data_IF_931714485809
#
_entry.id   IF_931714485809
#
_cell.length_a   1.000
_cell.length_b   1.000
_cell.length_c   1.000
_cell.angle_alpha   90.00
_cell.angle_beta   90.00
_cell.angle_gamma   90.00
#
_symmetry.space_group_name_H-M   'P 1'
#
loop_
_entity.id
_entity.type
_entity.pdbx_description
1 polymer ?
#
# COMPACT_ATOMS: atom_id res chain seq x y z
N UNK A 1 22.37 -0.18 12.66
CA UNK A 1 21.08 -1.07 14.01
C UNK A 1 20.47 -1.56 13.11
N UNK A 2 20.30 -3.21 12.59
CA UNK A 2 19.57 -3.59 11.68
C UNK A 2 17.98 -4.46 12.48
N UNK A 3 17.29 -4.59 11.49
CA UNK A 3 15.79 -5.16 12.18
C UNK A 3 16.29 -6.70 12.63
N UNK A 4 15.80 -7.49 13.76
CA UNK A 4 15.52 -8.76 13.61
C UNK A 4 14.47 -8.98 14.24
N UNK A 5 14.08 -10.50 13.33
CA UNK A 5 12.78 -10.65 13.72
C UNK A 5 12.77 -12.38 14.23
N UNK A 6 11.93 -13.05 15.37
CA UNK A 6 11.99 -14.59 15.27
C UNK A 6 10.92 -14.93 16.17
N UNK A 7 10.34 -16.19 15.97
CA UNK A 7 9.27 -16.44 16.42
C UNK A 7 9.61 -17.91 16.76
N UNK A 8 8.37 -18.76 17.56
CA UNK A 8 8.44 -19.63 17.49
C UNK A 8 8.49 -20.99 16.50
N UNK A 9 8.16 -20.60 14.92
CA UNK A 9 7.97 -21.34 14.17
C UNK A 9 9.31 -20.81 13.01
N UNK A 10 9.89 -22.00 12.54
CA UNK A 10 11.21 -22.04 11.99
C UNK A 10 11.23 -21.99 10.81
N UNK A 11 10.05 -22.56 10.02
CA UNK A 11 10.03 -21.83 8.88
C UNK A 11 9.98 -20.11 8.70
N UNK A 12 8.63 -19.54 9.43
CA UNK A 12 8.73 -18.26 9.63
C UNK A 12 10.21 -17.56 9.72
N UNK A 13 10.85 -18.14 10.72
CA UNK A 13 12.46 -17.74 10.59
C UNK A 13 13.12 -17.33 9.71
N UNK A 14 13.22 -18.60 8.71
CA UNK A 14 14.02 -18.85 7.35
C UNK A 14 13.28 -18.24 6.64
N UNK A 15 12.14 -18.04 6.40
CA UNK A 15 11.64 -17.29 5.36
C UNK A 15 12.07 -15.25 5.76
N UNK A 16 12.12 -15.48 7.15
CA UNK A 16 12.06 -13.87 7.22
C UNK A 16 13.64 -13.05 7.28
N UNK A 17 14.26 -14.29 7.03
CA UNK A 17 16.06 -14.04 7.27
C UNK A 17 16.38 -13.67 5.53
N UNK A 18 15.47 -14.71 4.64
CA UNK A 18 15.74 -14.46 3.53
C UNK A 18 15.09 -13.00 2.94
N UNK A 19 14.17 -12.71 3.52
CA UNK A 19 13.05 -11.54 3.09
C UNK A 19 13.61 -10.46 3.04
N UNK A 20 14.44 -10.16 4.37
CA UNK A 20 15.48 -9.41 5.20
C UNK A 20 16.54 -9.12 4.13
N UNK A 21 17.44 -10.33 3.73
CA UNK A 21 18.51 -9.99 2.55
C UNK A 21 18.05 -10.01 1.47
N UNK A 22 17.05 -10.63 1.05
CA UNK A 22 16.92 -10.27 -0.53
C UNK A 22 16.11 -9.05 -0.93
N UNK A 23 15.63 -8.10 0.00
CA UNK A 23 14.96 -7.04 0.20
C UNK A 23 15.86 -6.08 0.11
N UNK A 24 17.20 -6.48 1.09
CA UNK A 24 18.07 -5.27 1.55
C UNK A 24 19.35 -5.13 0.27
N UNK A 25 18.97 -6.65 -0.47
CA UNK A 25 20.10 -6.50 -1.57
C UNK A 25 19.39 -5.39 -2.96
N UNK A 26 18.42 -5.18 -3.06
CA UNK A 26 17.75 -4.28 -4.06
C UNK A 26 18.01 -2.88 -4.07
N UNK A 27 18.49 -2.32 -2.48
CA UNK A 27 18.83 -1.06 -2.56
C UNK A 27 20.38 -0.65 -2.60
N UNK A 28 20.14 0.59 -3.63
CA UNK A 28 21.21 1.11 -3.59
C UNK A 28 21.37 2.36 -2.96
N UNK A 29 22.54 3.04 -3.22
CA UNK A 29 22.66 3.89 -2.94
C UNK A 29 24.06 5.43 -3.59
N UNK A 30 23.90 5.00 -4.51
CA UNK A 30 25.36 5.73 -5.38
C UNK A 30 25.07 5.84 -6.99
N UNK A 31 23.59 5.79 -7.14
CA UNK A 31 23.44 6.04 -8.47
C UNK A 31 22.82 7.48 -8.74
N UNK A 32 23.15 7.75 -10.32
CA UNK A 32 22.40 9.21 -9.83
C UNK A 32 20.93 9.74 -9.40
N UNK A 33 20.26 8.64 -9.80
CA UNK A 33 18.91 8.70 -9.01
C UNK A 33 18.85 8.98 -7.84
N UNK A 34 19.39 8.78 -6.78
CA UNK A 34 20.13 8.58 -5.68
C UNK A 34 19.66 7.49 -4.71
N UNK A 35 19.13 7.81 -3.72
CA UNK A 35 18.54 6.27 -2.56
C UNK A 35 17.11 5.64 -3.31
N UNK A 36 17.77 4.82 -3.93
CA UNK A 36 16.35 4.25 -4.56
C UNK A 36 16.58 2.12 -3.56
N UNK A 37 15.26 1.36 -4.36
CA UNK A 37 15.77 0.55 -4.04
C UNK A 37 14.79 -0.30 -6.32
N UNK A 38 15.29 -1.68 -6.36
CA UNK A 38 14.60 -2.18 -7.62
C UNK A 38 12.93 -2.15 -7.30
N UNK A 39 12.27 -1.68 -7.75
CA UNK A 39 10.83 -1.93 -7.86
C UNK A 39 10.48 -2.20 -8.74
N UNK A 40 10.19 -2.71 -9.62
CA UNK A 40 10.00 -3.14 -10.90
C UNK A 40 10.25 -4.34 -11.62
N UNK A 41 9.90 -5.17 -12.87
CA UNK A 41 10.37 -5.92 -13.77
C UNK A 41 12.06 -6.33 -13.44
N UNK A 42 12.41 -7.32 -12.46
CA UNK A 42 13.49 -7.89 -12.22
C UNK A 42 14.71 -7.64 -13.23
N UNK A 43 15.86 -7.24 -12.80
CA UNK A 43 16.80 -6.17 -14.45
C UNK A 43 16.63 -5.53 -15.27
N UNK A 44 15.50 -4.75 -14.80
CA UNK A 44 14.99 -3.17 -15.44
C UNK A 44 15.87 -1.97 -14.80
N UNK A 45 16.69 -2.57 -13.62
CA UNK A 45 17.78 -1.29 -12.98
C UNK A 45 16.44 -0.39 -12.76
N UNK A 46 15.53 -0.17 -12.16
CA UNK A 46 14.13 0.55 -12.27
C UNK A 46 13.26 0.35 -11.11
N UNK A 47 12.24 1.43 -10.93
CA UNK A 47 11.49 1.31 -10.09
C UNK A 47 10.22 1.97 -10.25
N UNK A 48 8.93 1.30 -11.11
CA UNK A 48 7.73 1.43 -10.60
C UNK A 48 6.34 1.95 -9.84
N UNK A 49 5.90 2.99 -9.96
CA UNK A 49 4.99 3.59 -9.45
C UNK A 49 3.87 2.45 -8.00
N UNK A 50 3.75 1.56 -9.02
CA UNK A 50 2.58 0.58 -8.10
C UNK A 50 3.41 -0.32 -7.35
N UNK A 51 4.53 -0.75 -7.47
CA UNK A 51 5.64 -1.30 -6.97
C UNK A 51 6.03 -0.60 -5.64
N UNK A 52 6.80 0.66 -6.05
CA UNK A 52 6.90 1.60 -5.12
C UNK A 52 5.68 1.38 -4.19
N UNK A 53 4.91 1.69 -4.15
CA UNK A 53 3.81 2.22 -3.19
C UNK A 53 3.33 1.31 -2.22
N UNK A 54 3.41 -0.31 -3.08
CA UNK A 54 3.42 -1.34 -2.13
C UNK A 54 4.62 -1.98 -1.26
N UNK A 55 5.27 -1.30 -2.04
CA UNK A 55 6.66 -2.37 -1.28
C UNK A 55 6.67 -1.60 0.07
N UNK A 56 6.43 -0.01 -0.44
CA UNK A 56 7.35 1.38 0.95
C UNK A 56 6.80 0.95 2.21
N UNK A 57 6.14 0.51 2.70
CA UNK A 57 6.00 0.19 4.36
C UNK A 57 6.86 -0.63 4.32
N UNK A 58 7.31 -2.02 3.73
CA UNK A 58 8.15 -2.74 4.19
C UNK A 58 9.33 -2.06 3.84
N UNK A 59 9.76 -1.50 3.15
CA UNK A 59 11.38 -1.01 2.94
C UNK A 59 11.18 0.36 4.49
N UNK A 60 10.51 0.50 4.80
CA UNK A 60 10.46 1.83 5.77
C UNK A 60 10.76 0.49 7.04
N UNK A 61 9.84 -0.79 6.89
CA UNK A 61 10.86 -1.02 8.24
C UNK A 61 11.78 -1.68 8.53
N UNK A 62 12.36 -1.76 6.94
CA UNK A 62 13.60 -2.51 7.22
C UNK A 62 14.71 -0.90 6.93
N UNK A 63 14.38 0.14 7.37
CA UNK A 63 15.05 1.17 7.37
C UNK A 63 15.25 2.15 5.91
N UNK A 64 14.79 1.95 5.20
CA UNK A 64 14.94 2.37 3.80
C UNK A 64 13.57 3.63 3.81
N UNK A 65 13.26 4.38 4.99
CA UNK A 65 12.35 5.31 4.25
C UNK A 65 12.80 6.80 3.40
N UNK A 66 14.02 6.72 3.71
CA UNK A 66 15.15 7.95 3.02
C UNK A 66 15.06 7.63 1.23
N UNK A 67 14.90 6.01 1.10
CA UNK A 67 15.02 5.49 0.11
C UNK A 67 13.20 5.62 -1.00
N UNK A 68 12.73 5.16 0.09
CA UNK A 68 10.85 5.73 -0.51
C UNK A 68 10.74 7.11 -0.71
N UNK A 69 11.10 8.08 0.13
CA UNK A 69 11.00 9.74 0.02
C UNK A 69 11.80 9.96 -1.00
N UNK A 70 12.98 9.90 -1.41
CA UNK A 70 13.64 10.14 -3.01
C UNK A 70 12.55 9.07 -3.98
N UNK A 71 12.36 8.48 -4.42
CA UNK A 71 11.78 7.64 -5.43
C UNK A 71 10.14 7.86 -5.32
N UNK A 72 9.09 8.42 -4.22
CA UNK A 72 8.02 8.94 -4.15
C UNK A 72 8.04 10.46 -5.28
N UNK A 73 9.38 11.58 -3.92
CA UNK A 73 9.77 12.63 -5.10
C UNK A 73 9.69 13.10 -6.83
N UNK A 74 10.43 11.94 -6.91
CA UNK A 74 11.19 11.42 -8.50
C UNK A 74 9.62 11.54 -9.42
N UNK A 75 8.89 11.06 -8.78
CA UNK A 75 7.24 10.68 -9.61
C UNK A 75 6.56 11.87 -9.26
N UNK A 76 6.39 12.59 -8.12
CA UNK A 76 6.03 14.00 -7.38
C UNK A 76 6.57 15.02 -8.50
N UNK A 77 7.75 15.14 -8.87
CA UNK A 77 8.63 16.16 -9.26
C UNK A 77 8.34 15.63 -11.05
N UNK A 78 7.88 14.98 -11.36
CA UNK A 78 7.34 14.63 -12.89
C UNK A 78 6.07 14.91 -13.79
N UNK A 79 4.85 15.31 -13.05
CA UNK A 79 3.88 15.33 -13.09
C UNK A 79 4.00 16.76 -13.87
N UNK A 80 3.32 16.41 -14.88
CA UNK A 80 2.61 17.90 -15.84
C UNK A 80 1.36 17.54 -16.65
N UNK A 81 1.30 18.76 -17.62
CA UNK A 81 -0.01 18.90 -18.51
C UNK A 81 0.04 18.26 -19.80
N UNK A 82 1.66 18.00 -20.18
CA UNK A 82 1.84 17.58 -21.23
C UNK A 82 1.78 16.15 -21.24
N UNK A 83 1.62 15.40 -19.84
CA UNK A 83 1.61 14.12 -19.59
C UNK A 83 0.36 13.56 -19.18
N UNK A 84 -0.93 14.42 -19.61
CA UNK A 84 -2.19 14.53 -19.05
C UNK A 84 -2.13 14.03 -18.20
N UNK A 85 -1.07 15.18 -16.66
CA UNK A 85 -1.39 15.08 -15.86
C UNK A 85 -0.93 13.76 -15.14
N UNK A 86 -0.48 12.80 -15.42
CA UNK A 86 0.52 11.39 -15.71
C UNK A 86 1.74 11.77 -15.09
N UNK A 87 2.50 11.29 -14.31
CA UNK A 87 4.10 11.17 -13.99
C UNK A 87 4.90 10.21 -15.07
N UNK A 88 6.33 10.01 -14.73
CA UNK A 88 6.57 8.65 -15.53
C UNK A 88 6.13 7.52 -14.33
N UNK A 89 5.70 6.10 -15.45
CA UNK A 89 5.28 4.92 -14.51
C UNK A 89 6.48 4.56 -14.21
N UNK A 90 7.89 4.63 -14.72
CA UNK A 90 8.83 4.10 -13.85
C UNK A 90 9.94 4.92 -14.35
N UNK A 91 11.42 4.91 -13.46
CA UNK A 91 12.77 5.45 -13.37
C UNK A 91 13.24 4.29 -13.25
N UNK A 92 14.46 4.86 -13.85
CA UNK A 92 15.42 4.11 -13.89
C UNK A 92 16.65 4.15 -12.89
N UNK A 93 18.20 3.59 -12.47
CA UNK A 93 19.11 4.45 -11.81
C UNK A 93 19.37 5.23 -12.06
N UNK A 94 19.70 5.78 -13.82
CA UNK A 94 20.33 6.82 -14.27
C UNK A 94 19.19 8.24 -13.78
N UNK A 95 18.08 8.55 -13.48
CA UNK A 95 17.11 9.11 -12.75
C UNK A 95 16.27 9.70 -14.44
N UNK A 96 15.97 8.61 -15.28
CA UNK A 96 15.85 8.96 -16.49
C UNK A 96 14.28 7.89 -16.57
N UNK A 97 13.22 8.44 -17.36
CA UNK A 97 12.08 7.35 -17.78
C UNK A 97 12.56 6.38 -17.94
N UNK A 98 11.85 5.15 -17.85
CA UNK A 98 12.22 3.95 -18.40
C UNK A 98 11.66 4.08 -20.02
N UNK A 99 13.10 4.03 -20.95
CA UNK A 99 12.36 3.96 -22.73
C UNK A 99 11.37 3.11 -22.93
N UNK A 100 11.10 1.55 -22.34
CA UNK A 100 10.33 0.62 -22.65
C UNK A 100 8.44 1.34 -22.81
N UNK A 101 8.86 2.42 -21.50
CA UNK A 101 7.47 2.68 -20.94
C UNK A 101 7.19 4.46 -21.73
N UNK A 102 7.92 5.27 -22.24
CA UNK A 102 8.47 6.54 -22.19
C UNK A 102 9.16 6.99 -23.16
N UNK A 103 8.40 7.64 -24.58
CA UNK A 103 9.20 7.61 -25.55
C UNK A 103 9.04 9.39 -25.56
N UNK A 104 7.55 9.91 -25.35
CA UNK A 104 7.11 11.51 -25.35
C UNK A 104 6.33 11.84 -24.31
N UNK A 105 5.85 13.15 -24.03
CA UNK A 105 4.94 13.14 -23.62
C UNK A 105 3.75 13.26 -23.83
N UNK A 106 3.45 12.67 -25.18
CA UNK A 106 2.06 12.30 -25.92
C UNK A 106 2.27 10.92 -25.84
N UNK A 107 3.17 10.08 -25.69
CA UNK A 107 3.69 8.76 -26.54
C UNK A 107 4.54 8.11 -25.10
N UNK A 108 3.44 7.78 -23.93
CA UNK A 108 4.09 6.81 -22.85
C UNK A 108 3.11 5.85 -22.55
N UNK A 109 3.18 4.67 -21.83
CA UNK A 109 2.34 3.74 -20.63
C UNK A 109 1.86 4.17 -19.74
N UNK A 110 0.74 4.04 -18.86
CA UNK A 110 0.57 4.43 -17.80
C UNK A 110 -0.39 3.32 -16.81
N UNK A 111 -0.53 3.31 -15.65
CA UNK A 111 -2.08 2.65 -14.82
C UNK A 111 -2.46 3.76 -14.37
N UNK A 112 -3.78 4.32 -14.95
CA UNK A 112 -4.37 5.87 -14.20
C UNK A 112 -4.51 5.13 -12.61
N UNK A 113 -4.31 3.74 -11.89
CA UNK A 113 -4.85 4.24 -10.09
C UNK A 113 -3.46 4.89 -9.56
N UNK A 114 -2.39 5.06 -10.66
CA UNK A 114 -1.06 5.08 -10.14
C UNK A 114 -0.95 6.71 -9.07
N UNK A 115 -1.27 7.19 -9.40
CA UNK A 115 -1.52 8.79 -8.90
C UNK A 115 -1.85 8.85 -7.77
N UNK A 116 -3.32 8.08 -7.50
CA UNK A 116 -4.06 7.96 -6.29
C UNK A 116 -3.03 7.15 -5.15
N UNK A 117 -2.69 5.89 -5.53
CA UNK A 117 -1.73 5.16 -5.01
C UNK A 117 -0.72 5.71 -4.42
N UNK A 118 0.07 6.58 -5.10
CA UNK A 118 1.84 7.19 -4.85
C UNK A 118 1.10 7.96 -3.74
N UNK A 119 -0.33 9.18 -3.79
CA UNK A 119 -0.71 9.94 -2.68
C UNK A 119 -0.85 9.24 -1.42
N UNK A 120 -1.31 8.21 -1.61
CA UNK A 120 -2.28 7.39 -0.46
C UNK A 120 -0.89 6.94 0.39
N UNK A 121 0.01 6.43 -0.55
CA UNK A 121 1.49 5.99 -0.42
C UNK A 121 2.49 7.14 0.65
N UNK A 122 2.43 8.75 -0.11
CA UNK A 122 2.94 9.78 0.73
C UNK A 122 2.28 9.77 1.96
N UNK A 123 1.28 9.66 2.30
CA UNK A 123 0.66 9.36 3.50
C UNK A 123 0.75 8.67 4.61
N UNK A 124 0.80 7.28 3.92
CA UNK A 124 0.76 6.06 4.76
C UNK A 124 2.36 6.52 5.22
N UNK A 125 3.69 6.94 4.35
CA UNK A 125 5.39 7.03 4.54
C UNK A 125 5.38 7.82 5.92
N UNK A 126 4.28 9.17 5.60
CA UNK A 126 4.18 10.47 6.60
C UNK A 126 3.81 9.62 8.38
N UNK A 127 2.22 8.51 8.57
CA UNK A 127 2.00 8.22 9.29
C UNK A 127 2.97 7.19 9.93
N UNK A 128 3.94 7.01 8.85
CA UNK A 128 4.80 5.37 9.88
C UNK A 128 6.21 6.41 10.74
N UNK A 129 6.58 7.58 9.50
CA UNK A 129 7.90 7.96 9.85
C UNK A 129 7.88 9.04 10.67
N UNK A 130 6.99 9.98 10.31
CA UNK A 130 6.87 11.40 10.86
C UNK A 130 7.53 12.34 10.25
N UNK A 131 7.88 12.21 8.56
CA UNK A 131 8.57 13.39 8.11
C UNK A 131 7.44 13.67 7.68
N UNK A 132 8.17 15.34 7.77
CA UNK A 132 6.73 16.69 7.50
C UNK A 132 7.36 16.89 5.65
N UNK A 133 8.03 16.45 5.16
CA UNK A 133 8.02 16.93 3.89
C UNK A 133 7.01 16.34 2.88
N UNK A 134 6.89 15.27 3.40
CA UNK A 134 5.23 14.64 2.79
C UNK A 134 4.31 15.67 2.98
N UNK A 135 3.75 16.70 4.14
CA UNK A 135 3.09 17.30 4.09
C UNK A 135 3.12 18.49 3.84
N UNK A 136 4.61 19.52 3.54
CA UNK A 136 4.94 20.96 3.40
C UNK A 136 5.88 21.13 2.11
N UNK A 137 6.68 20.22 1.76
CA UNK A 137 7.55 20.08 0.20
C UNK A 137 6.47 20.45 -0.85
N UNK A 138 6.65 21.97 -1.80
CA UNK A 138 5.79 21.97 -2.82
C UNK A 138 6.11 21.11 -3.93
N UNK A 139 6.90 19.96 -4.37
CA UNK A 139 6.90 19.24 -4.89
C UNK A 139 5.65 18.27 -4.56
N UNK A 140 5.54 17.90 -3.34
CA UNK A 140 4.98 16.97 -3.06
C UNK A 140 3.67 17.66 -3.15
N UNK A 141 3.27 18.51 -2.44
CA UNK A 141 2.17 19.38 -2.33
C UNK A 141 1.55 19.72 -3.99
N UNK A 142 1.99 19.93 -5.35
CA UNK A 142 1.49 20.13 -5.97
C UNK A 142 1.44 18.56 -6.85
N UNK A 143 1.69 17.79 -6.92
CA UNK A 143 1.33 16.47 -7.06
C UNK A 143 0.22 16.19 -6.40
N UNK A 144 0.16 16.30 -4.98
CA UNK A 144 -1.38 15.78 -4.70
C UNK A 144 -2.31 16.71 -5.13
N UNK A 145 -2.42 18.30 -5.32
CA UNK A 145 -2.99 19.14 -5.93
C UNK A 145 -3.88 18.59 -7.68
N UNK A 146 -2.45 18.25 -8.13
CA UNK A 146 -2.73 17.96 -9.44
C UNK A 146 -3.39 16.76 -9.57
N UNK A 147 -2.94 15.65 -8.79
CA UNK A 147 -3.77 14.59 -8.75
C UNK A 147 -5.47 14.36 -8.71
N UNK A 148 -5.55 15.50 -7.63
CA UNK A 148 -7.00 15.27 -6.87
C UNK A 148 -7.96 16.50 -7.80
N UNK A 149 -7.01 17.05 -8.76
CA UNK A 149 -7.77 18.43 -9.69
C UNK A 149 -7.42 17.52 -11.30
N UNK A 150 -6.40 18.17 -11.61
CA UNK A 150 -6.20 18.47 -12.90
C UNK A 150 -6.37 17.00 -13.46
N UNK A 151 -5.60 15.80 -12.96
CA UNK A 151 -5.86 14.85 -13.65
C UNK A 151 -7.21 14.15 -13.75
N UNK A 152 -8.07 14.41 -12.85
CA UNK A 152 -9.26 13.96 -12.49
C UNK A 152 -9.96 14.57 -14.17
N UNK A 153 -10.25 15.71 -14.07
CA UNK A 153 -10.48 16.64 -14.95
C UNK A 153 -10.10 15.97 -15.91
N UNK A 154 -8.65 15.82 -16.19
CA UNK A 154 -8.20 15.65 -17.71
C UNK A 154 -9.09 14.16 -17.86
N UNK A 155 -9.30 12.88 -16.65
CA UNK A 155 -9.41 11.34 -17.54
C UNK A 155 -11.40 11.19 -17.48
N UNK A 156 -11.61 12.00 -16.46
CA UNK A 156 -13.05 12.00 -15.92
C UNK A 156 -13.84 12.54 -17.19
N UNK A 157 -14.30 12.24 -18.02
CA UNK A 157 -15.12 12.07 -19.04
C UNK A 157 -16.50 12.46 -19.13
N UNK A 158 -17.19 11.91 -18.54
CA UNK A 158 -18.35 11.62 -18.63
C UNK A 158 -19.28 12.56 -17.23
N UNK A 159 -18.13 13.27 -16.43
CA UNK A 159 -18.20 14.13 -15.40
C UNK A 159 -19.28 13.36 -14.11
N UNK A 160 -18.82 11.94 -14.56
CA UNK A 160 -19.64 11.44 -12.90
C UNK A 160 -18.50 11.57 -11.73
N UNK A 161 -17.56 11.94 -11.94
CA UNK A 161 -16.05 12.09 -10.61
C UNK A 161 -15.50 10.73 -10.78
N UNK A 162 -15.50 9.37 -11.57
CA UNK A 162 -14.67 8.71 -11.61
C UNK A 162 -14.02 9.20 -12.98
N UNK A 163 -12.51 8.28 -13.05
CA UNK A 163 -11.57 8.48 -14.44
C UNK A 163 -12.07 7.17 -15.20
N UNK A 164 -11.52 7.30 -16.71
CA UNK A 164 -12.03 6.52 -17.43
C UNK A 164 -10.59 6.58 -18.44
N UNK A 165 -10.26 5.08 -18.99
CA UNK A 165 -9.46 4.90 -20.32
C UNK A 165 -10.82 4.66 -21.21
N UNK A 166 -10.39 4.91 -22.37
CA UNK A 166 -11.14 4.09 -23.78
C UNK A 166 -10.02 4.15 -24.28
N UNK A 167 -9.99 3.30 -24.98
CA UNK A 167 -8.80 2.98 -26.66
C UNK A 167 -8.72 3.85 -27.27
N UNK A 168 -9.30 5.32 -27.61
CA UNK A 168 -8.73 6.59 -28.40
C UNK A 168 -7.76 6.65 -27.63
N UNK A 169 -7.24 6.32 -26.73
CA UNK A 169 -6.11 6.89 -25.86
C UNK A 169 -4.57 5.94 -26.38
N UNK A 170 -4.91 4.61 -27.21
CA UNK A 170 -3.86 4.39 -27.82
C UNK A 170 -2.71 3.41 -26.86
N UNK A 171 -1.83 4.36 -26.97
CA UNK A 171 -0.61 3.60 -25.74
C UNK A 171 -0.80 4.64 -24.32
N UNK A 172 -1.48 5.27 -24.45
CA UNK A 172 -1.75 6.12 -23.28
C UNK A 172 -2.46 5.51 -22.21
N UNK A 173 -1.93 4.22 -21.64
CA UNK A 173 -2.12 3.38 -20.54
C UNK A 173 -3.79 2.99 -20.47
N UNK A 174 -3.72 2.70 -19.25
CA UNK A 174 -4.88 1.57 -19.00
C UNK A 174 -5.79 1.90 -17.97
N UNK A 175 -6.96 1.79 -17.53
CA UNK A 175 -8.39 1.76 -16.41
C UNK A 175 -7.74 0.87 -15.40
N UNK A 176 -6.89 0.26 -15.03
CA UNK A 176 -6.56 -1.12 -14.42
C UNK A 176 -5.08 -1.24 -14.01
N UNK A 177 -4.69 -1.68 -12.88
CA UNK A 177 -3.04 -2.82 -12.66
C UNK A 177 -3.50 -3.77 -13.74
N UNK A 178 -4.57 -4.45 -14.26
CA UNK A 178 -4.61 -5.70 -14.90
C UNK A 178 -4.14 -5.08 -16.33
N UNK A 179 -3.10 -5.85 -16.45
CA UNK A 179 -2.28 -5.91 -17.90
C UNK A 179 -2.40 -7.00 -18.66
N UNK A 180 -3.84 -6.88 -19.37
CA UNK A 180 -4.65 -8.44 -19.44
C UNK A 180 -5.20 -8.44 -20.88
N UNK A 181 -4.88 -6.99 -21.71
CA UNK A 181 -5.38 -6.37 -22.93
C UNK A 181 -6.72 -6.73 -23.00
N UNK A 182 -7.57 -6.82 -22.05
CA UNK A 182 -9.24 -6.65 -22.18
C UNK A 182 -9.24 -4.83 -22.35
N UNK A 183 -8.83 -4.16 -22.23
CA UNK A 183 -8.85 -2.65 -22.44
C UNK A 183 -10.48 -1.58 -21.58
N UNK A 184 -10.62 -2.25 -20.44
CA UNK A 184 -11.61 -1.81 -19.62
C UNK A 184 -11.58 -0.35 -19.84
N UNK A 185 -12.66 -0.14 -19.52
CA UNK A 185 -13.09 1.13 -18.82
C UNK A 185 -11.97 1.90 -17.66
N UNK A 186 -12.70 1.39 -16.52
CA UNK A 186 -11.83 0.72 -15.10
C UNK A 186 -12.47 -0.36 -15.07
N UNK A 187 -11.33 -0.97 -13.82
CA UNK A 187 -11.73 -1.44 -12.89
C UNK A 187 -11.50 -1.09 -11.56
N UNK A 188 -12.19 -2.31 -10.76
CA UNK A 188 -12.57 -2.33 -9.72
C UNK A 188 -10.91 -1.25 -8.92
N UNK A 189 -10.05 -1.56 -9.17
CA UNK A 189 -8.75 -0.89 -8.41
C UNK A 189 -8.80 0.17 -8.76
N UNK A 190 -9.10 1.11 -10.05
CA UNK A 190 -8.87 2.15 -10.10
C UNK A 190 -9.82 3.09 -8.95
N UNK A 191 -10.83 2.26 -9.05
CA UNK A 191 -12.13 3.03 -8.11
C UNK A 191 -11.58 3.22 -6.98
N UNK A 192 -10.92 2.06 -6.66
CA UNK A 192 -11.01 1.99 -4.77
C UNK A 192 -9.21 2.87 -4.75
N UNK A 193 -8.67 2.65 -5.57
CA UNK A 193 -7.59 4.21 -5.73
C UNK A 193 -7.45 5.38 -5.47
N UNK A 194 -8.82 5.49 -6.46
CA UNK A 194 -9.29 7.21 -6.30
C UNK A 194 -9.76 7.35 -4.99
N UNK A 195 -10.56 6.73 -4.40
CA UNK A 195 -11.05 6.76 -3.06
C UNK A 195 -9.89 6.61 -2.30
N UNK A 196 -9.50 6.05 -2.26
CA UNK A 196 -7.94 6.22 -1.31
C UNK A 196 -7.07 7.22 -1.31
N UNK A 197 -6.98 8.02 -2.71
CA UNK A 197 -5.88 9.34 -2.90
C UNK A 197 -7.16 10.43 -2.41
N UNK A 198 -8.41 10.22 -2.52
CA UNK A 198 -9.37 11.67 -2.07
C UNK A 198 -8.97 11.30 -0.47
N UNK A 199 -9.12 10.21 0.25
CA UNK A 199 -9.28 9.89 1.73
C UNK A 199 -8.18 10.57 2.48
N UNK A 200 -6.33 10.19 1.41
CA UNK A 200 -5.26 10.74 1.60
C UNK A 200 -5.26 12.11 1.33
N UNK A 201 -5.69 12.79 0.53
CA UNK A 201 -5.80 13.97 0.19
C UNK A 201 -6.39 15.04 1.25
N UNK A 202 -7.66 14.82 1.50
CA UNK A 202 -8.24 15.14 2.52
C UNK A 202 -7.45 15.14 4.03
N UNK A 203 -7.09 14.21 4.50
CA UNK A 203 -6.23 13.59 5.59
C UNK A 203 -4.91 14.85 5.69
N UNK A 204 -4.65 14.72 4.48
CA UNK A 204 -3.31 15.63 4.30
C UNK A 204 -3.57 17.33 4.90
N UNK A 205 -4.49 17.60 4.09
CA UNK A 205 -4.97 18.84 4.58
C UNK A 205 -5.78 19.40 5.56
N UNK A 206 -6.70 18.40 6.25
CA UNK A 206 -6.50 18.41 8.28
C UNK A 206 -5.50 18.22 8.71
N UNK A 207 -4.26 17.70 8.49
CA UNK A 207 -2.80 17.83 9.20
C UNK A 207 -2.24 19.35 9.17
N UNK A 208 -2.50 19.96 7.72
CA UNK A 208 -2.26 21.43 7.62
C UNK A 208 -2.79 22.19 7.98
N UNK A 209 -4.30 22.26 8.55
CA UNK A 209 -4.97 22.80 8.87
C UNK A 209 -6.11 23.55 8.02
N UNK A 210 -6.04 23.31 6.64
CA UNK A 210 -7.23 23.22 5.47
C UNK A 210 -8.13 22.53 5.84
N UNK A 211 -8.98 23.20 6.42
CA UNK A 211 -10.10 22.60 6.95
C UNK A 211 -11.51 22.29 5.77
N UNK A 212 -11.32 23.02 5.48
CA UNK A 212 -12.51 23.31 4.23
C UNK A 212 -11.81 22.49 2.48
N UNK A 213 -11.09 22.14 2.20
CA UNK A 213 -10.24 21.17 1.57
C UNK A 213 -10.54 19.33 2.41
N UNK A 214 -10.30 19.56 3.50
CA UNK A 214 -10.37 18.62 3.89
C UNK A 214 -11.79 17.70 3.91
N UNK A 215 -12.82 18.52 4.42
CA UNK A 215 -14.12 18.52 3.93
C UNK A 215 -14.54 17.93 2.35
N UNK A 216 -14.43 18.97 1.53
CA UNK A 216 -14.69 18.79 0.42
C UNK A 216 -14.25 16.94 -0.19
N UNK A 217 -12.84 16.67 0.45
CA UNK A 217 -12.72 15.68 -0.44
C UNK A 217 -12.62 14.35 0.76
N UNK A 218 -12.93 14.91 1.44
CA UNK A 218 -13.61 13.48 2.46
C UNK A 218 -15.05 13.32 2.09
N UNK A 219 -15.91 14.03 1.63
CA UNK A 219 -17.26 14.29 0.92
C UNK A 219 -16.68 13.21 -0.61
N UNK A 220 -16.12 13.85 -1.65
CA UNK A 220 -15.96 13.02 -2.62
C UNK A 220 -15.36 11.89 -2.33
N UNK A 221 -14.50 11.40 -1.58
CA UNK A 221 -14.51 9.93 -1.15
C UNK A 221 -15.87 9.34 -0.43
N UNK A 222 -16.70 9.97 0.15
CA UNK A 222 -17.89 9.03 0.47
C UNK A 222 -19.05 9.18 -1.19
N UNK A 223 -18.54 9.65 -1.96
CA UNK A 223 -19.57 9.68 -3.03
C UNK A 223 -18.81 8.64 -4.26
N UNK A 224 -17.31 8.22 -4.40
CA UNK A 224 -16.95 7.26 -4.57
C UNK A 224 -17.26 5.86 -3.78
N UNK A 225 -17.32 5.94 -2.92
CA UNK A 225 -17.90 4.50 -1.89
C UNK A 225 -19.38 4.10 -2.29
N UNK A 226 -19.87 5.20 -2.08
CA UNK A 226 -21.37 5.31 -2.84
C UNK A 226 -21.48 4.64 -4.38
N UNK A 227 -20.97 5.69 -4.97
CA UNK A 227 -21.00 5.02 -6.46
C UNK A 227 -20.83 3.42 -6.87
N UNK A 228 -19.09 2.70 -5.65
CA UNK A 228 -19.02 1.14 -5.72
C UNK A 228 -19.55 0.37 -5.81
N UNK A 229 -20.27 1.03 -3.97
CA UNK A 229 -21.04 0.14 -3.01
C UNK A 229 -22.29 -0.28 -3.87
N UNK A 230 -22.95 1.20 -4.47
CA UNK A 230 -24.71 0.79 -5.12
C UNK A 230 -24.61 0.08 -6.68
N UNK A 231 -23.30 0.70 -7.42
CA UNK A 231 -23.54 0.35 -9.06
C UNK A 231 -22.48 -1.18 -9.64
N UNK A 232 -21.76 -1.03 -8.47
CA UNK A 232 -20.65 -2.30 -8.92
C UNK A 232 -20.88 -3.43 -8.15
N UNK A 233 -22.55 -3.24 -7.27
CA UNK A 233 -22.65 -4.66 -6.66
C UNK A 233 -23.92 -5.60 -7.34
N UNK A 234 -23.80 -6.53 -7.98
CA UNK A 234 -24.35 -7.01 -9.02
C UNK A 234 -25.56 -7.73 -7.24
N UNK A 235 -26.83 -7.62 -7.36
CA UNK A 235 -27.87 -8.07 -6.53
C UNK A 235 -28.40 -9.65 -6.80
N UNK A 236 -28.33 -9.95 -8.03
CA UNK A 236 -28.67 -11.19 -8.42
C UNK A 236 -27.78 -12.27 -7.71
N UNK A 237 -26.53 -11.68 -8.21
CA UNK A 237 -24.80 -12.64 -8.03
C UNK A 237 -24.33 -12.57 -6.75
N UNK A 238 -24.87 -11.30 -5.97
CA UNK A 238 -24.56 -11.19 -4.60
C UNK A 238 -22.62 -11.22 -4.55
N UNK A 239 -22.42 -10.51 -5.58
CA UNK A 239 -20.93 -9.96 -5.78
C UNK A 239 -20.62 -8.54 -6.55
N UNK A 240 -19.57 -8.37 -6.24
CA UNK A 240 -18.66 -7.03 -6.89
C UNK A 240 -18.81 -7.12 -8.38
N UNK A 241 -19.24 -6.48 -9.44
CA UNK A 241 -18.36 -6.75 -10.88
C UNK A 241 -16.51 -5.99 -10.47
N UNK A 242 -15.50 -6.70 -11.08
CA UNK A 242 -14.37 -6.24 -11.04
C UNK A 242 -13.62 -5.11 -12.32
N UNK A 243 -14.64 -5.05 -13.49
CA UNK A 243 -14.49 -4.32 -14.46
C UNK A 243 -15.72 -3.42 -15.20
N UNK A 244 -15.59 -2.63 -15.48
CA UNK A 244 -16.74 -1.98 -16.64
C UNK A 244 -15.60 -1.99 -17.96
N UNK A 245 -16.44 -1.93 -19.06
CA UNK A 245 -16.13 -2.42 -20.56
C UNK A 245 -16.20 -0.42 -20.82
N UNK A 246 -15.66 -0.68 -22.39
CA UNK A 246 -15.87 1.02 -22.69
C UNK A 246 -16.95 0.83 -23.41
N UNK A 247 -17.90 0.00 -23.72
CA UNK A 247 -19.38 0.42 -23.84
C UNK A 247 -19.92 0.71 -22.30
N UNK A 248 -19.84 0.45 -21.63
CA UNK A 248 -20.14 0.79 -19.89
C UNK A 248 -21.27 -0.34 -19.44
N UNK A 249 -20.74 -1.49 -20.15
CA UNK A 249 -21.50 -2.62 -19.64
C UNK A 249 -20.56 -3.18 -18.37
N UNK A 250 -20.56 -4.12 -17.56
CA UNK A 250 -19.85 -4.85 -16.24
C UNK A 250 -18.93 -5.93 -16.90
N UNK A 251 -17.73 -5.99 -16.76
CA UNK A 251 -17.25 -7.72 -17.14
C UNK A 251 -17.87 -8.37 -16.19
N UNK A 252 -18.32 -9.50 -16.64
CA UNK A 252 -18.86 -10.89 -16.11
C UNK A 252 -17.77 -11.54 -14.97
N UNK A 253 -16.32 -12.32 -15.27
CA UNK A 253 -15.63 -12.78 -14.75
C UNK A 253 -14.97 -12.28 -13.66
N UNK A 254 -14.08 -13.04 -13.15
CA UNK A 254 -13.42 -12.24 -11.56
C UNK A 254 -12.27 -11.95 -13.07
N UNK A 255 -11.83 -10.56 -11.61
CA UNK A 255 -10.81 -9.68 -12.36
C UNK A 255 -9.65 -9.28 -11.86
N UNK A 256 -9.22 -10.13 -11.22
CA UNK A 256 -7.83 -9.78 -10.49
C UNK A 256 -7.52 -8.85 -9.33
N UNK A 257 -6.87 -7.96 -9.74
CA UNK A 257 -6.55 -6.43 -8.53
C UNK A 257 -7.95 -6.01 -8.79
N UNK A 258 -8.92 -6.21 -9.82
CA UNK A 258 -10.17 -5.19 -9.89
C UNK A 258 -11.17 -5.79 -8.38
N UNK A 259 -11.02 -7.00 -8.29
CA UNK A 259 -11.63 -7.48 -7.29
C UNK A 259 -11.02 -7.15 -6.12
N UNK A 260 -9.71 -7.56 -5.17
CA UNK A 260 -8.70 -7.62 -4.34
C UNK A 260 -8.37 -6.45 -3.82
N UNK A 261 -7.86 -5.09 -4.93
CA UNK A 261 -7.59 -4.12 -4.33
C UNK A 261 -8.66 -3.31 -3.78
N UNK A 262 -10.29 -3.37 -4.26
CA UNK A 262 -11.24 -2.50 -3.26
C UNK A 262 -10.88 -3.04 -1.54
N UNK A 263 -10.98 -4.60 -1.28
CA UNK A 263 -10.48 -4.83 0.02
C UNK A 263 -9.32 -4.11 0.50
N UNK A 264 -8.42 -4.07 -0.34
CA UNK A 264 -7.45 -3.34 0.24
C UNK A 264 -7.13 -2.03 0.52
N UNK A 265 -7.97 -1.17 -0.22
CA UNK A 265 -8.62 0.11 0.35
C UNK A 265 -9.29 1.01 0.91
N UNK A 266 -9.88 -0.35 1.80
CA UNK A 266 -11.12 -0.34 2.61
C UNK A 266 -12.34 0.71 2.23
N UNK A 267 -12.37 0.43 0.59
CA UNK A 267 -13.69 0.73 -0.01
C UNK A 267 -14.82 0.63 0.77
N UNK A 268 -14.84 -0.73 1.05
CA UNK A 268 -16.14 -1.68 1.23
C UNK A 268 -16.17 -1.57 2.42
N UNK A 269 -17.28 -1.04 2.92
CA UNK A 269 -17.85 -0.67 4.14
C UNK A 269 -18.81 -1.72 5.06
N UNK A 270 -19.51 -2.82 4.12
CA UNK A 270 -20.91 -3.63 4.35
C UNK A 270 -20.05 -4.79 4.81
N UNK A 271 -20.69 -5.31 5.96
CA UNK A 271 -19.96 -6.57 6.13
C UNK A 271 -20.25 -7.36 5.26
N UNK A 272 -21.87 -7.50 5.09
CA UNK A 272 -22.12 -8.77 3.99
C UNK A 272 -21.53 -8.72 3.01
N UNK A 273 -21.70 -7.59 2.63
CA UNK A 273 -20.40 -7.39 0.73
C UNK A 273 -19.00 -7.88 0.73
N UNK A 274 -18.79 -7.06 2.27
CA UNK A 274 -16.86 -7.12 2.00
C UNK A 274 -16.99 -8.90 2.61
N UNK A 275 -17.66 -9.78 3.15
CA UNK A 275 -17.45 -11.00 3.75
C UNK A 275 -17.45 -12.06 1.96
N UNK A 276 -18.69 -11.49 1.30
CA UNK A 276 -18.72 -12.04 -0.32
C UNK A 276 -17.64 -11.64 -1.09
N UNK A 277 -17.14 -10.47 -1.22
CA UNK A 277 -16.03 -9.80 -1.77
C UNK A 277 -14.97 -10.94 -1.49
N UNK A 278 -14.51 -10.85 0.17
CA UNK A 278 -13.34 -11.91 0.56
C UNK A 278 -13.42 -13.41 0.02
N UNK A 279 -14.61 -14.05 0.40
CA UNK A 279 -14.89 -15.39 -0.39
C UNK A 279 -14.10 -15.29 -1.93
N UNK A 280 -14.88 -14.45 -2.50
CA UNK A 280 -14.82 -14.44 -4.15
C UNK A 280 -13.11 -14.43 -4.28
N UNK A 281 -12.34 -13.57 -3.74
CA UNK A 281 -10.88 -13.27 -4.06
C UNK A 281 -10.00 -14.78 -3.26
N UNK A 282 -10.25 -15.11 -2.14
CA UNK A 282 -9.92 -16.97 -1.64
C UNK A 282 -10.04 -18.27 -2.78
N UNK A 283 -11.59 -17.75 -3.35
CA UNK A 283 -11.80 -19.53 -4.51
C UNK A 283 -10.64 -18.90 -5.51
N UNK A 284 -10.39 -17.36 -5.77
CA UNK A 284 -10.11 -17.12 -7.00
C UNK A 284 -8.24 -17.40 -7.24
N UNK A 285 -7.96 -17.10 -5.80
CA UNK A 285 -6.61 -17.27 -5.34
C UNK A 285 -5.67 -16.06 -6.49
N UNK A 286 -4.49 -15.60 -6.08
CA UNK A 286 -3.63 -14.70 -7.09
C UNK A 286 -2.96 -15.31 -8.45
N UNK A 287 -3.24 -14.83 -9.61
CA UNK A 287 -2.86 -15.33 -10.60
C UNK A 287 -1.24 -15.52 -11.20
N UNK A 288 -0.56 -14.54 -10.56
CA UNK A 288 0.64 -14.58 -10.29
C UNK A 288 0.97 -13.99 -9.25
N UNK A 289 2.61 -14.20 -8.68
CA UNK A 289 3.44 -13.75 -7.94
C UNK A 289 2.96 -12.05 -7.06
N UNK A 290 3.29 -11.15 -8.25
CA UNK A 290 2.25 -9.84 -7.83
C UNK A 290 1.43 -9.86 -7.03
N UNK A 291 0.27 -10.18 -7.83
CA UNK A 291 -1.27 -10.23 -6.93
C UNK A 291 -0.84 -11.06 -5.38
N UNK A 292 -0.49 -12.19 -5.28
CA UNK A 292 -0.14 -12.87 -4.42
C UNK A 292 0.32 -12.40 -3.58
N UNK A 293 1.68 -10.86 -3.47
CA UNK A 293 2.13 -10.27 -2.73
C UNK A 293 0.71 -9.02 -1.56
N UNK A 294 0.20 -8.97 -2.14
CA UNK A 294 -0.74 -8.33 -1.32
C UNK A 294 -2.08 -9.22 -0.92
N UNK A 295 -2.20 -10.01 -0.97
CA UNK A 295 -3.51 -11.40 -0.49
C UNK A 295 -3.09 -11.57 1.08
N UNK A 296 -1.72 -10.89 1.75
CA UNK A 296 -2.01 -11.42 3.23
C UNK A 296 -2.23 -9.96 3.75
N UNK A 297 -2.30 -8.97 3.76
CA UNK A 297 -2.49 -8.17 3.99
C UNK A 297 -4.06 -8.14 4.13
N UNK A 298 -5.03 -8.35 2.87
CA UNK A 298 -6.16 -8.08 2.82
C UNK A 298 -6.83 -9.25 3.70
N UNK A 299 -6.19 -10.63 3.98
CA UNK A 299 -6.14 -11.25 4.49
C UNK A 299 -6.59 -11.18 5.91
N UNK A 300 -5.03 -10.45 6.62
CA UNK A 300 -5.19 -10.04 7.95
C UNK A 300 -5.94 -8.91 8.29
N UNK A 301 -6.64 -7.96 7.06
CA UNK A 301 -7.21 -7.12 7.53
C UNK A 301 -8.97 -7.56 7.89
N UNK A 302 -9.28 -8.29 6.91
CA UNK A 302 -10.49 -8.93 6.47
C UNK A 302 -10.71 -9.77 7.81
N UNK A 303 -9.65 -10.17 8.62
CA UNK A 303 -10.29 -11.35 9.91
C UNK A 303 -9.64 -12.98 9.25
N UNK A 304 -9.24 -12.76 8.44
CA UNK A 304 -8.48 -14.34 7.94
C UNK A 304 -7.33 -14.59 8.35
N UNK A 305 -6.86 -14.68 9.46
CA UNK A 305 -5.65 -14.40 10.14
C UNK A 305 -4.71 -15.53 9.51
N UNK A 306 -5.32 -16.91 9.94
CA UNK A 306 -4.88 -18.21 9.93
C UNK A 306 -4.02 -18.44 8.73
N UNK A 307 -5.55 -18.14 6.98
CA UNK A 307 -5.09 -18.00 5.85
C UNK A 307 -4.16 -16.73 5.50
N UNK A 308 -3.64 -15.65 5.85
CA UNK A 308 -3.36 -15.07 6.10
C UNK A 308 -1.65 -14.93 5.72
N UNK A 309 -1.40 -15.77 7.38
CA UNK A 309 -0.27 -16.43 7.35
C UNK A 309 0.32 -17.16 7.16
N UNK A 310 -0.52 -18.34 6.52
CA UNK A 310 -0.22 -19.48 5.33
C UNK A 310 0.04 -18.94 4.24
N UNK A 311 -0.53 -17.67 3.77
CA UNK A 311 -0.11 -17.00 2.45
C UNK A 311 1.11 -16.29 2.68
N UNK A 312 1.41 -16.06 3.97
CA UNK A 312 2.52 -14.96 4.43
C UNK A 312 3.78 -16.21 3.85
N UNK A 313 3.69 -17.13 4.76
CA UNK A 313 4.33 -18.54 4.58
C UNK A 313 4.88 -19.20 2.87
N UNK A 314 3.74 -19.16 2.03
CA UNK A 314 3.82 -19.18 0.90
C UNK A 314 4.30 -18.45 -0.22
N UNK A 315 4.12 -16.88 -0.02
CA UNK A 315 5.48 -16.12 -0.45
C UNK A 315 6.78 -16.22 -0.07
N UNK A 316 6.97 -16.61 0.73
CA UNK A 316 9.08 -17.02 1.93
C UNK A 316 8.97 -18.69 1.52
N UNK A 317 8.10 -19.51 0.40
CA UNK A 317 8.68 -20.60 -0.04
C UNK A 317 9.27 -20.67 -1.01
N UNK A 318 10.98 -21.52 -0.91
CA UNK A 318 11.73 -21.60 -1.42
C UNK A 318 11.17 -22.26 -3.13
N UNK A 319 10.12 -23.07 -2.89
CA UNK A 319 9.58 -23.63 -4.16
C UNK A 319 8.58 -22.53 -5.23
N UNK A 320 8.59 -21.33 -4.71
CA UNK A 320 7.59 -20.62 -5.44
C UNK A 320 7.98 -19.55 -6.05
N UNK A 321 7.57 -20.06 -7.52
CA UNK A 321 8.22 -18.82 -8.45
C UNK A 321 8.22 -17.88 -8.85
N UNK A 322 9.14 -17.06 -9.12
CA UNK A 322 9.14 -15.65 -9.24
C UNK A 322 9.23 -15.02 -7.87
N UNK A 323 9.80 -15.61 -7.11
CA UNK A 323 9.74 -15.45 -5.50
C UNK A 323 10.89 -14.40 -5.24
N UNK A 324 12.18 -14.02 -6.21
CA UNK A 324 13.02 -13.36 -6.40
C UNK A 324 12.17 -12.05 -6.93
N UNK A 325 11.03 -11.65 -7.32
CA UNK A 325 10.25 -10.46 -7.30
C UNK A 325 10.65 -9.59 -6.30
N UNK A 326 11.19 -8.43 -6.50
CA UNK A 326 11.40 -7.15 -5.00
C UNK A 326 10.43 -6.93 -4.21
N UNK A 327 9.10 -7.13 -5.36
CA UNK A 327 8.02 -6.92 -3.97
C UNK A 327 7.73 -7.81 -2.79
N UNK A 328 7.96 -8.97 -3.26
CA UNK A 328 7.55 -10.09 -2.64
C UNK A 328 8.16 -10.11 -1.34
N UNK A 329 9.93 -9.44 -1.41
CA UNK A 329 10.50 -9.65 -0.16
C UNK A 329 10.23 -8.31 0.87
N UNK A 330 9.89 -7.24 0.22
CA UNK A 330 9.26 -6.22 1.02
C UNK A 330 7.89 -6.88 1.85
N UNK A 331 6.82 -6.90 0.55
CA UNK A 331 5.29 -7.46 0.99
C UNK A 331 5.39 -8.39 2.30
N UNK A 332 6.20 -9.52 2.55
CA UNK A 332 6.78 -10.32 3.43
C UNK A 332 6.88 -10.06 4.59
N UNK A 333 7.65 -9.19 4.88
CA UNK A 333 8.20 -8.28 5.92
C UNK A 333 7.22 -6.87 6.32
N UNK A 334 6.45 -6.67 5.42
CA UNK A 334 5.36 -5.64 5.70
C UNK A 334 4.25 -6.54 6.25
N UNK A 335 3.71 -7.97 5.96
CA UNK A 335 2.54 -8.62 5.85
C UNK A 335 3.30 -9.27 7.62
N UNK A 336 4.35 -9.42 8.33
CA UNK A 336 4.79 -9.85 9.26
C UNK A 336 4.62 -8.61 10.22
N UNK A 337 4.99 -7.93 9.89
CA UNK A 337 5.16 -6.19 11.12
C UNK A 337 3.83 -5.47 11.24
N UNK A 338 3.32 -5.51 10.16
CA UNK A 338 2.09 -4.56 10.13
C UNK A 338 0.60 -5.90 9.91
N UNK A 339 0.54 -6.78 9.06
CA UNK A 339 -0.65 -7.73 9.40
C UNK A 339 -0.05 -8.52 10.79
N UNK A 340 0.41 -9.54 10.74
CA UNK A 340 0.64 -10.61 12.03
C UNK A 340 0.61 -10.22 13.43
N UNK A 341 2.08 -8.96 13.42
CA UNK A 341 2.06 -8.37 14.77
C UNK A 341 1.00 -7.01 15.08
N UNK A 342 0.24 -6.69 14.33
CA UNK A 342 0.16 -5.37 13.47
C UNK A 342 0.26 -4.39 14.34
N UNK A 343 1.56 -3.85 14.23
CA UNK A 343 1.95 -2.59 14.49
C UNK A 343 1.26 -1.71 13.58
N UNK A 344 0.80 -0.27 13.85
CA UNK A 344 0.33 1.14 13.35
C UNK A 344 0.49 1.90 13.62
N UNK A 345 0.68 3.05 13.23
CA UNK A 345 1.24 4.43 13.51
C UNK A 345 0.88 5.04 12.89
N UNK A 346 0.41 6.44 13.55
CA UNK A 346 0.10 8.06 13.56
C UNK A 346 0.88 9.19 13.87
N UNK A 347 1.67 9.49 12.91
CA UNK A 347 2.29 10.36 13.45
C UNK A 347 1.79 12.17 14.00
N UNK A 348 0.83 12.12 13.52
CA UNK A 348 -0.04 13.49 13.36
C UNK A 348 -0.58 13.18 15.36
N UNK A 349 -0.87 11.95 16.13
CA UNK A 349 -0.77 12.11 17.24
C UNK A 349 0.15 11.18 18.08
N UNK A 350 1.35 11.26 17.25
CA UNK A 350 3.20 10.40 17.83
C UNK A 350 2.11 8.90 18.36
N UNK A 351 1.32 8.37 18.13
CA UNK A 351 0.98 7.02 18.58
C UNK A 351 1.38 6.35 17.69
N UNK A 352 1.72 4.98 18.35
CA UNK A 352 1.79 3.14 17.55
C UNK A 352 0.60 2.94 18.77
N UNK A 353 -0.29 2.18 17.52
CA UNK A 353 -0.51 0.90 18.21
C UNK A 353 -0.80 -0.73 17.29
N UNK A 354 -0.85 -1.18 18.52
CA UNK A 354 -0.48 -2.85 18.47
C UNK A 354 -1.79 -3.44 18.33
N UNK A 355 -1.98 -4.47 17.60
CA UNK A 355 -3.17 -5.15 17.31
C UNK A 355 -3.18 -6.54 16.75
N UNK A 356 -2.11 -7.50 17.97
CA UNK A 356 -1.82 -8.51 17.26
C UNK A 356 -2.87 -9.63 16.41
N UNK A 357 -2.28 -10.26 15.72
CA UNK A 357 -3.34 -11.58 14.80
C UNK A 357 -2.87 -12.53 15.33
N UNK A 358 -3.72 -13.43 16.45
CA UNK A 358 -3.04 -14.85 17.47
C UNK A 358 -3.48 -15.75 15.88
N UNK A 359 -2.72 -16.65 15.70
CA UNK A 359 -2.38 -17.30 14.20
C UNK A 359 -2.18 -18.80 15.65
N UNK A 360 -3.26 -20.27 15.30
CA UNK A 360 -2.65 -21.20 16.06
C UNK A 360 -1.77 -21.82 16.02
N UNK A 361 -0.82 -21.69 14.98
CA UNK A 361 0.34 -21.94 14.94
C UNK A 361 1.10 -21.34 15.07
N UNK A 362 1.26 -20.14 15.98
CA UNK A 362 2.74 -19.30 16.45
C UNK A 362 2.14 -19.01 17.94
N UNK A 363 3.17 -19.91 18.75
CA UNK A 363 3.36 -19.18 20.75
C UNK A 363 3.77 -18.08 20.14
N UNK A 364 5.20 -17.75 19.88
CA UNK A 364 5.30 -16.21 19.96
C UNK A 364 6.46 -15.71 18.41
N UNK A 365 5.55 -14.19 18.47
CA UNK A 365 6.69 -13.87 17.44
C UNK A 365 7.68 -12.33 18.56
N UNK A 366 9.15 -11.91 18.33
CA UNK A 366 9.18 -10.62 18.11
C UNK A 366 10.01 -10.27 17.44
N UNK A 367 9.85 -8.88 17.36
CA UNK A 367 10.78 -7.60 16.27
C UNK A 367 11.17 -7.00 17.13
N UNK A 368 12.40 -7.01 16.50
CA UNK A 368 13.27 -5.86 17.74
C UNK A 368 14.51 -4.57 16.05
N UNK A 369 14.82 -3.30 16.75
CA UNK A 369 14.87 -2.00 16.46
C UNK A 369 14.36 -1.62 14.89
N UNK A 370 12.72 -1.98 15.14
CA UNK A 370 11.84 -1.49 13.97
C UNK A 370 12.16 0.02 14.06
N UNK A 371 12.20 1.03 13.15
CA UNK A 371 12.62 2.42 12.92
C UNK A 371 10.61 2.98 12.51
N UNK A 372 10.19 3.36 13.69
CA UNK A 372 8.74 3.81 13.20
C UNK A 372 8.53 5.41 14.36
N UNK A 373 8.36 6.25 13.65
CA UNK A 373 8.29 7.68 13.85
C UNK A 373 9.70 8.46 14.58
N UNK A 374 10.83 8.00 14.19
CA UNK A 374 11.88 8.56 14.32
C UNK A 374 12.36 7.52 15.90
N UNK A 375 12.01 6.73 16.07
CA UNK A 375 12.39 5.51 17.02
C UNK A 375 12.66 4.52 16.37
N UNK A 376 13.37 3.92 17.67
CA UNK A 376 13.92 2.33 17.15
C UNK A 376 12.89 1.53 18.18
N UNK A 377 12.16 0.64 17.96
CA UNK A 377 11.03 -0.30 18.80
C UNK A 377 11.35 -1.43 19.32
N UNK A 378 11.35 -2.06 20.17
CA UNK A 378 11.00 -3.73 20.51
C UNK A 378 9.42 -4.24 20.64
N UNK A 379 8.99 -4.97 19.98
CA UNK A 379 7.81 -5.77 20.25
C UNK A 379 8.12 -7.21 20.20
N UNK A 380 7.36 -7.68 21.77
CA UNK A 380 7.34 -9.18 21.96
C UNK A 380 5.80 -9.61 21.92
N UNK A 381 5.20 -10.52 21.48
CA UNK A 381 4.16 -10.82 21.55
C UNK A 381 4.25 -12.58 21.85
N UNK A 382 4.00 -12.88 22.96
CA UNK A 382 4.04 -14.21 23.56
C UNK A 382 3.03 -14.86 24.15
N UNK A 383 3.31 -15.64 24.70
CA UNK A 383 1.85 -16.94 25.10
C UNK A 383 1.25 -15.87 25.77
N UNK A 384 -0.26 -17.10 26.36
CA UNK A 384 -1.37 -15.86 26.73
C UNK A 384 -1.52 -14.58 26.49
N UNK A 385 -1.17 -14.71 25.43
CA UNK A 385 -1.51 -13.08 24.42
C UNK A 385 -0.47 -11.57 25.40
N UNK A 386 0.62 -12.10 25.70
CA UNK A 386 1.10 -11.07 26.35
C UNK A 386 2.04 -10.13 25.62
N UNK A 387 1.77 -8.96 25.69
CA UNK A 387 2.82 -7.72 24.92
C UNK A 387 3.90 -7.17 25.65
N UNK A 388 5.07 -7.20 24.89
CA UNK A 388 5.84 -6.27 25.55
C UNK A 388 6.33 -5.28 24.42
N UNK A 389 6.40 -3.98 24.78
CA UNK A 389 6.96 -2.65 24.01
C UNK A 389 8.00 -2.56 24.83
N UNK A 390 9.10 -2.13 24.21
CA UNK A 390 10.17 -1.17 24.38
C UNK A 390 10.61 0.08 23.34
N UNK A 391 10.25 0.92 23.98
CA UNK A 391 11.20 2.02 23.39
C UNK A 391 12.68 2.19 23.65
N UNK A 392 13.19 1.45 22.91
CA UNK A 392 14.59 1.35 22.64
C UNK A 392 15.93 3.24 22.41
N UNK A 393 14.75 3.88 21.72
CA UNK A 393 15.83 4.67 21.28
C UNK A 393 14.42 5.73 20.60
N UNK A 394 14.94 7.08 21.02
CA UNK A 394 13.87 7.80 20.32
C UNK A 394 13.01 8.97 21.08
N UNK A 395 12.54 9.56 20.99
CA UNK A 395 11.25 10.66 21.89
C UNK A 395 10.27 9.65 22.22
N UNK A 396 9.60 10.24 23.61
CA UNK A 396 8.41 9.52 23.67
C UNK A 396 6.73 9.32 22.73
N UNK A 397 6.49 8.77 22.83
CA UNK A 397 5.03 7.91 21.81
C UNK A 397 4.12 7.61 23.06
N UNK A 398 3.31 7.86 22.12
CA UNK A 398 1.68 6.86 23.14
C UNK A 398 1.13 5.93 22.65
N UNK A 399 1.25 4.97 22.99
CA UNK A 399 0.89 3.04 23.01
C UNK A 399 -0.47 3.06 23.22
N UNK A 400 -1.10 2.57 21.97
CA UNK A 400 -2.17 1.93 22.08
C UNK A 400 -2.60 0.38 22.13
N UNK A 401 -2.85 -0.01 23.18
CA UNK A 401 -2.85 -1.88 23.02
C UNK A 401 -4.40 -2.49 22.89
N UNK A 402 -4.69 -3.40 22.44
CA UNK A 402 -6.23 -3.77 22.35
C UNK A 402 -7.10 -3.75 24.00
N UNK A 403 -8.21 -3.23 23.61
CA UNK A 403 -9.25 -3.09 25.35
C UNK A 403 -8.47 -2.14 26.07
N UNK A 404 -7.50 -1.37 26.05
CA UNK A 404 -6.40 -0.52 26.81
C UNK A 404 -6.67 0.95 26.73
N UNK A 405 -6.75 1.82 27.59
CA UNK A 405 -6.47 3.20 27.61
C UNK A 405 -4.97 3.59 26.88
N UNK A 406 -4.39 4.85 26.25
CA UNK A 406 -3.35 4.72 25.67
C UNK A 406 -2.51 5.29 26.90
N UNK A 407 -1.37 5.13 26.71
CA UNK A 407 -0.48 5.27 27.55
C UNK A 407 1.41 5.96 26.92
N UNK A 408 1.65 6.56 27.77
CA UNK A 408 2.99 7.16 27.00
C UNK A 408 4.14 6.24 27.53
N UNK A 409 5.19 6.42 26.37
CA UNK A 409 6.24 5.34 26.80
C UNK A 409 7.32 6.30 26.61
N UNK A 410 8.36 6.28 27.09
CA UNK A 410 9.54 7.08 27.31
C UNK A 410 11.07 5.97 26.75
N UNK A 411 11.61 6.68 25.84
CA UNK A 411 12.54 6.22 25.63
C UNK A 411 13.80 5.30 27.01
N UNK A 412 13.93 3.64 27.03
CA UNK A 412 14.20 3.27 27.97
C UNK A 412 13.00 2.47 28.34
N UNK A 413 11.64 2.85 28.46
CA UNK A 413 10.79 2.35 29.09
C UNK A 413 10.25 0.58 28.89
N UNK A 414 10.11 0.13 29.32
CA UNK A 414 9.35 -1.39 28.63
C UNK A 414 7.74 -1.42 29.77
N UNK A 415 7.29 -1.54 28.79
CA UNK A 415 5.85 -2.05 29.43
C UNK A 415 5.44 -3.29 28.62
N UNK A 416 4.77 -3.72 29.81
CA UNK A 416 4.22 -5.35 29.63
C UNK A 416 2.55 -5.19 29.73
N UNK A 417 2.01 -6.04 28.77
CA UNK A 417 0.44 -6.44 29.46
C UNK A 417 -0.39 -7.42 28.59
N UNK A 418 -1.03 -8.19 29.45
CA UNK A 418 -1.87 -8.82 28.89
C UNK A 418 -3.13 -8.47 28.25
N UNK A 419 -3.40 -8.72 27.23
CA UNK A 419 -4.94 -8.54 26.58
C UNK A 419 -5.96 -10.05 26.58
N UNK A 420 -6.89 -9.75 26.74
CA UNK A 420 -8.39 -10.12 26.65
C UNK A 420 -8.59 -9.96 25.41
N UNK A 421 -8.98 -10.76 24.38
CA UNK A 421 -9.82 -10.66 23.07
C UNK A 421 -10.77 -11.56 23.39
#
# INVERSE_FOLDING_TARGET
MKLQIRSSSEELNQGIEWAQQLALSYAHSSDPVGLWYEAALPGREAFCMRDVAHQSIGASILGLSQHNKNMLYKFAKNISEGKDWCTYWEINCNNLPVKEDYEADDKFWYNLPANFDVLDCCLRQYLWTGDKDYLTDPVFLNFYERTVRDYVKHWDKDGDGLIEHYISYGVRGIGSYVEDGLHVSMAGDLVAAQYAGYRAYAHIQGLIGNLQEQEEFEKKAHEIQAIYTQTWWDETNQRFHGAKLTDGSFYEKYYYSGHFLPLYYDIVEDNHKKEAALQEVVINDASNVEELSYLPQVYFKCGLWDLAYETTLRLMNPALERREYPEVSYSAVNSIVTGLMGISADAGKRLITITPRFVESLEWIEASQIPVLGNLISIHIGPQKAITVVNNLGLSFFLKLPDRAVCEVRAGERVVRTINL
#
